data_IF_949557002166
#
_entry.id   IF_949557002166
#
_cell.length_a   1.000
_cell.length_b   1.000
_cell.length_c   1.000
_cell.angle_alpha   90.00
_cell.angle_beta   90.00
_cell.angle_gamma   90.00
#
_symmetry.space_group_name_H-M   'P 1'
#
loop_
_entity.id
_entity.type
_entity.pdbx_description
1 polymer ?
#
# COMPACT_ATOMS: atom_id res chain seq x y z
N UNK A 1 -5.61 18.09 -28.79
CA UNK A 1 -4.20 17.08 -28.84
C UNK A 1 -3.57 17.33 -27.75
N UNK A 2 -3.95 16.42 -26.66
CA UNK A 2 -4.24 14.81 -26.97
C UNK A 2 -4.95 14.68 -25.49
N UNK A 3 -5.60 14.02 -25.46
CA UNK A 3 -6.95 13.67 -24.21
C UNK A 3 -5.87 12.51 -23.58
N UNK A 4 -4.26 13.06 -23.16
CA UNK A 4 -4.32 11.52 -22.21
C UNK A 4 -4.78 11.69 -20.42
N UNK A 5 -5.75 10.15 -21.21
CA UNK A 5 -6.27 9.98 -19.64
C UNK A 5 -5.39 9.84 -18.98
N UNK A 6 -4.92 10.51 -17.68
CA UNK A 6 -3.79 10.55 -16.93
C UNK A 6 -3.56 9.13 -15.99
N UNK A 7 -3.76 8.07 -16.72
CA UNK A 7 -3.93 6.85 -15.48
C UNK A 7 -2.67 6.72 -14.58
N UNK A 8 -2.97 6.79 -13.18
CA UNK A 8 -1.70 6.88 -12.03
C UNK A 8 -0.49 6.15 -12.61
N UNK A 9 0.50 6.42 -12.39
CA UNK A 9 1.89 5.70 -12.48
C UNK A 9 1.92 5.09 -11.20
N UNK A 10 2.03 3.64 -11.75
CA UNK A 10 2.32 3.02 -10.67
C UNK A 10 3.52 2.57 -10.69
N UNK A 11 4.44 2.06 -9.54
CA UNK A 11 5.79 1.56 -8.96
C UNK A 11 5.00 0.24 -8.65
N UNK A 12 5.75 -1.07 -8.90
CA UNK A 12 5.82 -2.15 -8.72
C UNK A 12 6.83 -3.20 -7.73
N UNK A 13 6.43 -3.08 -6.33
CA UNK A 13 7.57 -3.65 -5.88
C UNK A 13 7.67 -4.94 -6.22
N UNK A 14 8.77 -5.78 -6.47
CA UNK A 14 8.92 -7.08 -6.80
C UNK A 14 8.53 -7.73 -5.30
N UNK A 15 8.19 -9.29 -5.49
CA UNK A 15 7.97 -9.69 -4.23
C UNK A 15 9.06 -10.21 -3.30
N UNK A 16 10.40 -10.32 -4.01
CA UNK A 16 11.73 -10.68 -3.26
C UNK A 16 12.64 -9.68 -3.16
N UNK A 17 12.69 -9.09 -2.08
CA UNK A 17 13.84 -7.96 -1.46
C UNK A 17 13.55 -7.30 0.02
N UNK A 18 13.80 -6.40 0.80
CA UNK A 18 14.39 -5.74 1.93
C UNK A 18 12.65 -5.83 2.34
N UNK A 19 12.60 -6.32 3.23
CA UNK A 19 11.05 -5.76 3.99
C UNK A 19 10.93 -4.55 4.61
N UNK A 20 9.92 -4.04 4.04
CA UNK A 20 9.22 -2.75 5.01
C UNK A 20 8.53 -3.30 6.25
N UNK A 21 9.65 -2.66 6.99
CA UNK A 21 9.55 -2.91 8.48
C UNK A 21 9.21 -1.04 9.35
N UNK A 22 10.11 -0.79 8.92
CA UNK A 22 10.50 0.98 9.77
C UNK A 22 10.04 1.76 8.80
N UNK A 23 9.73 3.02 9.29
CA UNK A 23 9.12 4.50 8.85
C UNK A 23 10.80 4.62 7.92
N UNK A 24 12.06 4.43 8.01
CA UNK A 24 13.03 4.88 7.03
C UNK A 24 12.73 3.99 6.06
N UNK A 25 12.16 2.33 5.88
CA UNK A 25 12.00 1.41 4.81
C UNK A 25 11.17 2.17 3.92
N UNK A 26 10.23 2.56 4.47
CA UNK A 26 8.69 3.47 4.25
C UNK A 26 9.34 4.62 2.98
N UNK A 27 10.61 5.51 3.46
CA UNK A 27 11.18 7.02 2.90
C UNK A 27 12.05 5.98 1.79
N UNK A 28 12.42 5.17 1.85
CA UNK A 28 13.35 4.78 0.98
C UNK A 28 12.05 4.03 -0.56
N UNK A 29 11.21 3.60 -0.24
CA UNK A 29 10.60 3.29 -1.37
C UNK A 29 9.60 4.51 -1.77
N UNK A 30 9.42 5.51 -0.89
CA UNK A 30 8.76 6.21 -1.86
C UNK A 30 10.14 7.08 -1.93
N UNK A 31 11.02 7.49 -1.67
CA UNK A 31 12.22 8.12 -2.94
C UNK A 31 11.96 7.13 -4.13
N UNK A 32 12.07 5.79 -4.52
CA UNK A 32 12.13 5.16 -5.31
C UNK A 32 10.89 5.42 -6.29
N UNK A 33 9.47 5.58 -5.53
CA UNK A 33 7.83 6.39 -6.07
C UNK A 33 8.27 7.48 -7.02
N UNK A 34 9.16 8.33 -6.44
CA UNK A 34 9.66 9.62 -6.49
C UNK A 34 10.58 9.72 -8.02
N UNK A 35 11.69 8.66 -7.91
CA UNK A 35 12.19 8.73 -9.18
C UNK A 35 11.61 7.89 -10.53
N UNK A 36 10.87 7.30 -10.12
CA UNK A 36 9.78 6.67 -11.67
C UNK A 36 8.65 8.10 -11.60
N UNK A 37 8.26 8.77 -11.05
CA UNK A 37 7.22 9.87 -11.26
C UNK A 37 5.68 8.88 -10.58
N UNK A 38 5.88 7.75 -9.92
CA UNK A 38 4.88 7.38 -9.56
C UNK A 38 4.00 7.99 -8.26
N UNK A 39 2.95 7.61 -8.60
CA UNK A 39 1.89 8.44 -7.36
C UNK A 39 0.99 7.26 -7.03
N UNK A 40 1.39 6.26 -6.54
CA UNK A 40 1.14 5.01 -6.21
C UNK A 40 2.18 4.05 -6.19
N UNK A 41 2.46 2.80 -4.90
CA UNK A 41 3.18 2.26 -4.76
C UNK A 41 2.62 0.90 -4.40
N UNK A 42 2.88 -0.44 -5.17
CA UNK A 42 2.11 -1.94 -5.01
C UNK A 42 2.91 -2.13 -4.36
N UNK A 43 2.98 -2.62 -3.00
CA UNK A 43 3.84 -3.42 -1.87
C UNK A 43 2.81 -4.96 -2.07
N UNK A 44 3.29 -6.07 -2.40
CA UNK A 44 3.11 -7.66 -2.31
C UNK A 44 3.21 -7.70 -0.65
N UNK A 45 2.15 -8.47 0.20
CA UNK A 45 2.02 -8.82 1.29
C UNK A 45 3.37 -9.29 2.17
N UNK A 46 3.97 -9.95 1.64
CA UNK A 46 5.13 -10.73 1.44
C UNK A 46 6.71 -9.94 1.86
N UNK A 47 6.15 -8.33 1.45
CA UNK A 47 7.26 -7.47 1.32
C UNK A 47 7.18 -6.61 2.70
N UNK A 48 5.91 -6.97 3.26
CA UNK A 48 5.48 -6.47 4.62
C UNK A 48 5.88 -7.22 6.00
N UNK A 49 6.61 -6.41 6.93
CA UNK A 49 7.08 -6.80 7.86
C UNK A 49 5.68 -7.78 9.07
N UNK A 50 5.84 -8.76 9.41
CA UNK A 50 4.55 -9.31 9.62
C UNK A 50 4.09 -8.05 11.53
N UNK A 51 4.80 -7.16 11.87
CA UNK A 51 4.35 -6.30 12.57
C UNK A 51 3.40 -5.30 12.15
N UNK A 52 3.42 -5.12 10.41
CA UNK A 52 2.55 -3.96 10.25
C UNK A 52 1.19 -4.41 10.26
N UNK A 53 0.69 -5.75 10.28
CA UNK A 53 -0.21 -6.54 10.67
C UNK A 53 -0.59 -6.67 12.07
N UNK A 54 0.30 -5.95 12.98
CA UNK A 54 -0.09 -6.33 14.62
C UNK A 54 -0.19 -4.96 14.88
N UNK A 55 -1.65 -3.85 14.26
CA UNK A 55 -1.59 -2.58 15.34
C UNK A 55 -1.48 -1.95 15.99
N UNK A 56 -1.25 -2.98 17.03
CA UNK A 56 -0.68 -2.42 18.53
C UNK A 56 0.61 -1.78 18.35
N UNK A 57 1.61 -3.05 17.81
CA UNK A 57 2.93 -1.96 17.49
C UNK A 57 2.82 -0.80 16.93
N UNK A 58 1.91 -0.30 16.49
CA UNK A 58 2.04 0.85 15.77
C UNK A 58 2.64 1.50 14.27
N UNK A 59 3.59 -0.18 13.74
CA UNK A 59 4.26 0.17 12.83
C UNK A 59 3.70 0.42 11.55
N UNK A 60 2.23 -0.16 11.05
CA UNK A 60 1.78 0.47 10.35
C UNK A 60 1.31 1.96 10.34
N UNK A 61 0.29 2.35 11.37
CA UNK A 61 0.28 4.07 11.45
C UNK A 61 1.45 4.56 11.36
N UNK A 62 2.82 4.38 11.12
CA UNK A 62 4.13 4.67 11.05
C UNK A 62 4.08 5.41 9.46
N UNK A 63 3.97 3.87 9.10
CA UNK A 63 4.15 3.15 7.73
C UNK A 63 3.39 4.12 6.62
N UNK A 64 2.25 3.85 7.20
CA UNK A 64 1.25 5.01 6.21
C UNK A 64 1.17 6.29 6.39
N UNK A 65 1.33 6.78 7.49
CA UNK A 65 1.53 8.16 7.59
C UNK A 65 2.85 9.01 6.72
N UNK A 66 3.51 8.37 6.60
CA UNK A 66 4.63 8.88 5.34
C UNK A 66 4.29 8.86 3.50
N UNK A 67 3.49 7.98 3.81
CA UNK A 67 2.52 7.63 2.59
C UNK A 67 1.70 8.85 2.05
N UNK A 68 1.23 9.14 3.09
CA UNK A 68 0.45 9.90 3.42
C UNK A 68 0.61 11.42 3.44
N UNK A 69 1.82 12.19 3.98
CA UNK A 69 2.51 13.24 3.82
C UNK A 69 3.50 13.51 2.75
N UNK A 70 3.65 12.38 2.07
CA UNK A 70 4.42 12.60 0.33
C UNK A 70 3.51 12.35 -0.59
N UNK A 71 2.35 12.03 -0.32
CA UNK A 71 1.14 12.23 -1.35
C UNK A 71 1.48 11.24 -2.40
N UNK A 72 1.36 9.67 -1.85
CA UNK A 72 1.68 8.75 -2.49
C UNK A 72 0.79 7.73 -2.49
N UNK A 73 0.18 7.11 -2.79
CA UNK A 73 -0.75 5.68 -2.47
C UNK A 73 -0.14 4.71 -2.27
N UNK A 74 -0.61 4.30 -1.02
CA UNK A 74 0.03 2.60 -1.18
C UNK A 74 -1.23 1.32 -1.30
N UNK A 75 -0.47 0.31 -1.87
CA UNK A 75 -1.24 -0.88 -2.13
C UNK A 75 -0.61 -1.87 -1.62
N UNK A 76 -1.69 -2.60 -0.48
CA UNK A 76 -0.87 -3.99 0.07
C UNK A 76 -1.67 -4.88 -0.81
N UNK A 77 -0.65 -6.12 -1.70
CA UNK A 77 -1.33 -7.15 -2.81
C UNK A 77 -1.17 -8.24 -2.31
N UNK A 78 -2.22 -8.88 -1.99
CA UNK A 78 -2.04 -10.24 -1.48
C UNK A 78 -3.38 -10.56 -0.19
N UNK A 79 -3.55 -12.18 0.11
CA UNK A 79 -4.04 -12.65 0.82
C UNK A 79 -3.79 -12.35 2.10
N UNK A 80 -4.68 -11.68 2.78
CA UNK A 80 -4.47 -11.47 4.06
C UNK A 80 -5.79 -11.92 5.06
N UNK A 81 -6.57 -13.14 4.77
CA UNK A 81 -7.63 -13.32 5.28
C UNK A 81 -7.77 -13.82 6.98
N UNK A 82 -6.22 -14.55 6.78
CA UNK A 82 -5.47 -14.86 8.50
C UNK A 82 -5.50 -14.48 9.53
N UNK A 83 -4.95 -13.10 8.78
CA UNK A 83 -4.69 -12.15 9.54
C UNK A 83 -5.82 -11.32 10.30
N UNK A 84 -6.80 -11.03 8.97
CA UNK A 84 -7.82 -10.55 9.42
C UNK A 84 -8.73 -11.53 10.27
N UNK A 85 -8.83 -12.60 10.60
CA UNK A 85 -9.66 -13.51 11.07
C UNK A 85 -9.18 -13.66 12.06
N UNK A 86 -7.89 -13.22 12.22
CA UNK A 86 -7.39 -13.14 14.10
C UNK A 86 -6.84 -11.65 14.59
N UNK A 87 -8.09 -10.79 14.50
CA UNK A 87 -7.74 -9.18 14.46
C UNK A 87 -9.49 -8.90 13.97
N UNK A 88 -9.51 -8.40 14.90
CA UNK A 88 -11.20 -6.94 14.76
C UNK A 88 -10.52 -6.20 14.61
N UNK A 89 -9.37 -5.21 15.37
CA UNK A 89 -8.70 -3.94 15.13
C UNK A 89 -8.16 -4.10 13.47
N UNK A 90 -7.46 -4.95 12.98
CA UNK A 90 -6.84 -5.08 11.63
C UNK A 90 -8.20 -5.18 10.83
N UNK A 91 -9.27 -5.97 10.97
CA UNK A 91 -10.50 -6.02 9.68
C UNK A 91 -11.10 -4.12 10.01
N UNK A 92 -11.09 -3.91 10.74
CA UNK A 92 -11.57 -2.17 11.01
C UNK A 92 -11.12 -1.72 10.51
N UNK A 93 -9.71 -1.82 10.38
CA UNK A 93 -8.74 -0.76 9.54
C UNK A 93 -8.23 -0.96 8.11
N UNK A 94 -8.44 -2.40 7.61
CA UNK A 94 -8.84 -2.74 6.61
C UNK A 94 -9.92 -2.19 5.93
N UNK A 95 -11.17 -2.25 6.25
CA UNK A 95 -12.06 -2.08 5.92
C UNK A 95 -12.22 -0.44 5.48
N UNK A 96 -11.66 0.53 6.87
CA UNK A 96 -11.48 1.79 7.02
C UNK A 96 -10.66 1.94 5.74
N UNK A 97 -9.95 1.76 5.49
CA UNK A 97 -8.76 1.84 4.56
C UNK A 97 -9.04 2.08 3.27
N UNK A 98 -9.56 0.79 2.88
CA UNK A 98 -10.36 0.34 1.60
C UNK A 98 -11.84 1.40 0.98
N UNK A 99 -12.18 2.44 2.08
CA UNK A 99 -13.17 3.38 1.85
C UNK A 99 -12.15 4.82 1.28
N UNK A 100 -10.90 4.41 1.74
CA UNK A 100 -10.33 6.13 1.61
C UNK A 100 -9.72 5.99 -0.06
N UNK A 101 -8.67 6.99 -0.19
CA UNK A 101 -7.78 6.71 -1.37
C UNK A 101 -6.43 7.11 -1.05
N UNK A 102 -5.73 7.02 0.14
CA UNK A 102 -4.73 6.68 0.12
C UNK A 102 -3.93 5.36 0.54
N UNK A 103 -4.83 4.05 1.46
CA UNK A 103 -4.03 2.78 1.35
C UNK A 103 -5.13 1.92 1.01
N UNK A 104 -5.20 0.83 -0.02
CA UNK A 104 -6.42 0.06 -0.17
C UNK A 104 -5.49 -1.42 -0.08
N UNK A 105 -5.57 -2.38 0.51
CA UNK A 105 -5.76 -3.67 0.32
C UNK A 105 -6.43 -4.66 -0.36
N UNK A 106 -5.67 -5.20 -0.99
CA UNK A 106 -6.57 -5.68 -2.43
C UNK A 106 -5.81 -7.23 -2.16
N UNK A 107 -6.77 -8.38 -2.95
CA UNK A 107 -6.39 -9.32 -3.41
C UNK A 107 -5.49 -10.16 -4.58
N UNK A 108 -5.88 -8.97 -5.48
CA UNK A 108 -4.96 -9.55 -6.72
C UNK A 108 -5.00 -8.29 -7.47
N UNK A 109 -4.20 -8.54 -8.45
CA UNK A 109 -4.03 -7.46 -10.06
C UNK A 109 -5.48 -7.09 -11.03
N UNK A 110 -6.61 -7.76 -10.56
CA UNK A 110 -7.80 -7.48 -11.34
C UNK A 110 -8.66 -6.36 -10.46
N UNK A 111 -8.48 -6.33 -8.80
CA UNK A 111 -8.93 -5.75 -8.23
C UNK A 111 -8.45 -4.13 -8.30
N UNK A 112 -6.80 -4.42 -8.14
CA UNK A 112 -6.19 -3.47 -8.84
C UNK A 112 -6.48 -2.13 -9.76
N UNK A 113 -6.57 -3.37 -10.75
CA UNK A 113 -6.64 -2.57 -11.94
C UNK A 113 -8.18 -1.85 -12.34
N UNK A 114 -9.06 -2.44 -12.05
CA UNK A 114 -10.72 -1.71 -11.57
C UNK A 114 -10.57 -0.69 -10.40
N UNK A 115 -9.74 -1.15 -9.54
CA UNK A 115 -9.59 0.11 -8.22
C UNK A 115 -9.04 1.45 -8.94
N UNK A 116 -8.05 1.20 -9.85
CA UNK A 116 -7.39 2.55 -10.73
C UNK A 116 -7.79 3.11 -11.47
N UNK A 117 -9.14 2.43 -12.47
CA UNK A 117 -9.97 3.62 -13.17
C UNK A 117 -11.02 4.42 -12.41
N UNK A 118 -11.35 4.06 -11.00
CA UNK A 118 -12.20 4.61 -10.18
C UNK A 118 -11.42 6.07 -9.81
N UNK A 119 -9.89 6.32 -9.33
CA UNK A 119 -9.34 7.46 -8.66
C UNK A 119 -9.18 8.27 -10.18
#
# INVERSE_FOLDING_TARGET
MTDVTDRPTVLRLPAEGAPIRTEQDAMDVIGDAFGHGATWVVAPVARLHPDFFALRTRVAGGIVQKFVNYRVGLVVLGDIAEQIAASDALRDFVRESNRGRQLWFLTDEEELAARLTSV
#
